data_IF_176779753501
#
_entry.id   IF_176779753501
#
_cell.length_a   1.000
_cell.length_b   1.000
_cell.length_c   1.000
_cell.angle_alpha   90.00
_cell.angle_beta   90.00
_cell.angle_gamma   90.00
#
_symmetry.space_group_name_H-M   'P 1'
#
loop_
_entity.id
_entity.type
_entity.pdbx_description
1 polymer ?
#
# COMPACT_ATOMS: atom_id res chain seq x y z
N UNK A 1 -1.07 -9.32 21.46
CA UNK A 1 -1.97 -9.22 20.90
C UNK A 1 -2.26 -9.37 19.41
N UNK A 2 -3.42 -10.55 19.41
CA UNK A 2 -3.80 -10.59 17.70
C UNK A 2 -4.34 -9.58 16.78
N UNK A 3 -3.58 -8.64 15.82
CA UNK A 3 -3.84 -7.20 15.68
C UNK A 3 -4.93 -7.30 14.43
N UNK A 4 -5.82 -8.06 14.17
CA UNK A 4 -6.64 -8.42 12.91
C UNK A 4 -6.99 -7.36 11.97
N UNK A 5 -7.10 -6.16 12.06
CA UNK A 5 -7.74 -4.86 12.15
C UNK A 5 -6.84 -4.05 11.48
N UNK A 6 -5.48 -4.28 11.50
CA UNK A 6 -4.18 -3.18 10.86
C UNK A 6 -4.01 -3.89 9.30
N UNK A 7 -3.75 -3.11 8.51
CA UNK A 7 -3.17 -3.51 7.48
C UNK A 7 -1.72 -2.72 7.13
N UNK A 8 -0.67 -3.48 6.77
CA UNK A 8 0.67 -3.15 6.05
C UNK A 8 0.93 -3.94 4.94
N UNK A 9 2.08 -3.28 4.35
CA UNK A 9 2.59 -4.10 3.47
C UNK A 9 3.75 -4.05 3.23
N UNK A 10 4.52 -5.53 3.23
CA UNK A 10 5.91 -6.31 2.96
C UNK A 10 5.90 -6.12 1.71
N UNK A 11 6.71 -5.65 0.88
CA UNK A 11 7.54 -5.89 -0.75
C UNK A 11 9.16 -6.87 0.00
N UNK A 12 9.31 -7.12 -1.50
CA UNK A 12 10.53 -7.87 -1.73
C UNK A 12 11.11 -7.18 -3.12
N UNK A 13 12.00 -6.39 -2.75
CA UNK A 13 12.54 -5.81 -4.30
C UNK A 13 14.03 -6.18 -4.82
N UNK A 14 13.23 -7.37 -6.24
CA UNK A 14 15.08 -8.64 -6.31
C UNK A 14 15.62 -7.61 -7.11
N UNK A 15 15.50 -6.54 -7.54
CA UNK A 15 16.24 -5.62 -8.08
C UNK A 15 17.47 -5.38 -7.18
N UNK A 16 16.71 -4.64 -6.15
CA UNK A 16 18.30 -4.30 -5.26
C UNK A 16 18.08 -4.91 -4.20
N UNK A 17 17.74 -6.10 -4.08
CA UNK A 17 17.63 -7.49 -3.11
C UNK A 17 17.12 -7.23 -1.69
N UNK A 18 16.45 -6.54 -1.55
CA UNK A 18 15.39 -5.71 -0.14
C UNK A 18 14.11 -5.96 0.00
N UNK A 19 14.35 -5.97 1.18
CA UNK A 19 12.88 -6.39 1.71
C UNK A 19 12.56 -4.92 2.26
N UNK A 20 10.86 -4.52 1.85
CA UNK A 20 10.71 -3.25 3.15
C UNK A 20 9.00 -3.24 3.37
N UNK A 21 9.04 -3.02 4.83
CA UNK A 21 8.14 -2.79 5.47
C UNK A 21 7.46 -1.98 5.00
N UNK A 22 6.27 -1.89 4.98
CA UNK A 22 5.38 -0.35 4.75
C UNK A 22 4.29 -0.36 6.18
N UNK A 23 4.56 0.60 6.78
CA UNK A 23 3.32 0.85 7.91
C UNK A 23 2.95 2.15 7.82
N UNK A 24 1.97 2.13 8.06
CA UNK A 24 1.08 3.71 7.79
C UNK A 24 0.68 4.06 9.72
N UNK A 25 1.40 2.82 10.62
CA UNK A 25 1.15 3.62 12.09
C UNK A 25 2.57 3.45 12.75
N UNK A 26 2.88 4.33 13.58
CA UNK A 26 3.79 4.69 13.84
C UNK A 26 3.59 3.94 15.06
N UNK A 27 2.53 3.50 15.72
CA UNK A 27 2.49 2.99 17.38
C UNK A 27 1.70 1.08 17.46
N UNK A 28 2.05 1.26 15.92
CA UNK A 28 1.90 -0.60 15.42
C UNK A 28 3.47 -1.14 15.50
N UNK A 29 3.64 -1.82 15.81
CA UNK A 29 4.77 -2.90 15.74
C UNK A 29 4.85 -3.94 14.87
N UNK A 30 5.54 -4.13 13.65
CA UNK A 30 5.34 -5.10 13.05
C UNK A 30 6.83 -5.78 12.60
N UNK A 31 7.42 -5.40 13.47
CA UNK A 31 9.13 -6.02 13.03
C UNK A 31 9.61 -7.20 13.14
N UNK A 32 8.88 -8.04 14.26
CA UNK A 32 8.74 -9.64 14.57
C UNK A 32 8.34 -10.41 13.12
N UNK A 33 7.07 -9.86 12.35
CA UNK A 33 6.43 -10.79 11.76
C UNK A 33 6.70 -10.60 10.12
N UNK A 34 7.49 -9.26 10.24
CA UNK A 34 8.06 -8.94 8.61
C UNK A 34 9.11 -9.48 8.79
N UNK A 35 9.93 -9.58 9.77
CA UNK A 35 11.59 -10.29 9.89
C UNK A 35 11.01 -12.09 9.52
N UNK A 36 10.05 -12.10 10.20
CA UNK A 36 9.45 -13.83 10.17
C UNK A 36 9.44 -14.16 9.03
N UNK A 37 8.43 -13.16 8.33
CA UNK A 37 7.92 -13.48 6.92
C UNK A 37 9.49 -13.40 5.55
N UNK A 38 9.83 -12.20 5.65
CA UNK A 38 11.14 -12.12 5.05
C UNK A 38 12.23 -13.27 5.40
N UNK A 39 12.18 -13.66 6.43
CA UNK A 39 13.34 -15.09 6.55
C UNK A 39 12.79 -16.40 5.31
N UNK A 40 11.75 -16.58 5.87
CA UNK A 40 10.78 -17.70 5.14
C UNK A 40 10.45 -17.55 3.47
N UNK A 41 11.01 -16.11 2.68
CA UNK A 41 10.56 -15.84 1.48
C UNK A 41 12.45 -15.64 1.12
N UNK A 42 12.87 -15.82 1.67
CA UNK A 42 14.68 -15.79 1.50
C UNK A 42 14.93 -17.36 1.53
N UNK A 43 14.51 -18.15 2.47
CA UNK A 43 14.80 -19.68 2.49
C UNK A 43 13.97 -20.37 1.13
N UNK A 44 12.86 -19.51 0.83
CA UNK A 44 12.30 -20.01 -0.15
C UNK A 44 12.83 -19.88 -1.95
N UNK A 45 13.70 -18.77 -1.75
CA UNK A 45 14.04 -18.03 -2.70
C UNK A 45 15.44 -18.98 -2.95
N UNK A 46 16.08 -19.28 -2.02
CA UNK A 46 17.45 -20.03 -2.51
C UNK A 46 17.16 -21.29 -2.55
N UNK A 47 16.34 -21.68 -1.70
CA UNK A 47 16.21 -23.44 -2.10
C UNK A 47 15.16 -23.93 -2.71
N UNK A 48 14.42 -22.90 -3.28
CA UNK A 48 13.31 -23.24 -4.70
C UNK A 48 14.14 -23.24 -5.95
N UNK A 49 14.71 -21.63 -5.81
CA UNK A 49 14.78 -20.98 -7.28
C UNK A 49 16.59 -20.56 -7.41
N UNK A 50 17.27 -21.06 -6.30
CA UNK A 50 18.66 -21.18 -6.19
C UNK A 50 19.00 -19.35 -6.18
N UNK A 51 18.19 -18.50 -5.95
CA UNK A 51 18.30 -17.12 -6.13
C UNK A 51 18.59 -16.78 -4.68
N UNK A 52 20.00 -16.03 -4.09
CA UNK A 52 20.35 -15.30 -2.71
C UNK A 52 20.44 -14.09 -2.77
N UNK A 53 19.70 -13.64 -1.63
CA UNK A 53 19.04 -12.02 -0.94
C UNK A 53 20.41 -12.30 -0.07
N UNK A 54 20.61 -11.46 0.40
CA UNK A 54 21.72 -11.16 1.15
C UNK A 54 21.23 -10.72 2.77
N UNK A 55 21.29 -11.15 3.78
CA UNK A 55 20.95 -11.63 5.06
C UNK A 55 20.21 -10.04 6.02
N UNK A 56 21.25 -8.83 5.60
CA UNK A 56 21.14 -7.54 5.54
C UNK A 56 20.02 -6.70 5.21
N UNK A 57 19.36 -7.32 4.37
CA UNK A 57 18.47 -6.46 3.41
C UNK A 57 16.78 -6.46 4.14
N UNK A 58 16.73 -5.83 4.81
CA UNK A 58 15.73 -5.65 5.94
C UNK A 58 15.14 -4.13 6.45
N UNK A 59 14.85 -3.33 5.40
CA UNK A 59 14.61 -2.03 5.95
C UNK A 59 13.11 -1.82 6.10
N UNK A 60 12.44 -1.31 7.78
CA UNK A 60 11.34 -0.68 7.84
C UNK A 60 10.96 0.88 7.25
N UNK A 61 9.82 1.29 6.66
CA UNK A 61 9.23 2.36 5.98
C UNK A 61 8.17 2.55 6.69
N UNK A 62 8.75 3.82 7.76
CA UNK A 62 7.35 4.04 8.33
C UNK A 62 7.02 5.44 7.78
N UNK A 63 5.57 5.28 7.34
CA UNK A 63 5.33 6.36 6.30
C UNK A 63 3.85 7.17 6.81
N UNK A 64 3.91 8.11 8.13
CA UNK A 64 2.65 9.31 8.34
C UNK A 64 2.70 9.99 9.52
N UNK A 65 3.16 11.00 9.23
CA UNK A 65 3.84 12.13 10.34
C UNK A 65 2.12 12.70 10.46
N UNK A 66 1.63 12.41 10.63
CA UNK A 66 0.06 12.33 10.56
C UNK A 66 -1.16 12.22 10.55
N UNK A 67 -1.39 10.83 11.07
CA UNK A 67 -2.36 9.83 11.86
C UNK A 67 -2.39 10.09 13.22
N UNK A 68 -3.36 10.89 13.56
CA UNK A 68 -4.72 10.51 14.90
C UNK A 68 -4.67 8.89 14.89
N UNK A 69 -4.79 8.98 16.35
CA UNK A 69 -4.85 6.97 16.63
C UNK A 69 -6.48 6.63 16.19
N UNK A 70 -6.51 6.70 14.86
CA UNK A 70 -7.83 5.99 14.83
C UNK A 70 -7.80 5.63 13.16
N UNK A 71 -7.51 4.15 13.24
CA UNK A 71 -6.44 3.63 12.21
C UNK A 71 -7.66 2.91 11.14
N UNK A 72 -8.37 3.27 10.62
CA UNK A 72 -9.84 3.44 9.89
C UNK A 72 -9.20 3.60 8.56
N UNK A 73 -7.78 3.87 7.80
CA UNK A 73 -7.57 3.77 6.91
C UNK A 73 -6.40 3.19 6.24
N UNK A 74 -5.72 2.27 7.24
CA UNK A 74 -4.87 1.77 7.25
C UNK A 74 -4.67 0.55 5.82
N UNK A 75 -5.66 0.08 5.70
CA UNK A 75 -5.97 -0.55 4.14
C UNK A 75 -5.86 0.28 2.97
N UNK A 76 -5.91 1.65 3.21
CA UNK A 76 -6.41 2.46 1.54
C UNK A 76 -4.68 2.93 1.61
N UNK A 77 -3.73 2.87 2.84
CA UNK A 77 -2.55 3.08 2.79
C UNK A 77 -2.01 2.24 2.15
N UNK A 78 -2.27 0.87 2.59
CA UNK A 78 -0.94 -0.24 2.10
C UNK A 78 -2.31 -0.45 0.57
N UNK A 79 -2.58 -0.22 0.04
CA UNK A 79 -2.77 -0.39 -1.82
C UNK A 79 -2.10 0.74 -2.09
N UNK A 80 -2.35 2.15 -1.68
CA UNK A 80 -1.22 3.56 -1.90
C UNK A 80 0.07 2.71 -1.97
N UNK A 81 0.75 2.35 -1.00
CA UNK A 81 2.21 1.83 -1.09
C UNK A 81 1.94 0.85 -2.41
N UNK A 82 1.79 0.23 -2.36
CA UNK A 82 1.52 -1.12 -3.46
C UNK A 82 1.57 -0.20 -4.93
N UNK A 83 0.69 0.72 -4.91
CA UNK A 83 0.68 1.23 -6.26
C UNK A 83 1.95 1.54 -6.24
N UNK A 84 2.58 2.96 -5.69
CA UNK A 84 3.99 3.35 -5.73
C UNK A 84 5.12 2.73 -6.12
N UNK A 85 5.04 1.43 -5.61
CA UNK A 85 5.98 0.41 -5.82
C UNK A 85 5.53 -0.21 -7.70
N UNK A 86 4.83 -0.53 -7.79
CA UNK A 86 4.36 -1.03 -9.10
C UNK A 86 4.69 -0.08 -10.25
N UNK A 87 3.98 1.10 -10.00
CA UNK A 87 4.86 2.34 -11.12
C UNK A 87 6.11 2.03 -10.95
N UNK A 88 7.10 1.92 -10.39
CA UNK A 88 8.22 2.49 -10.02
C UNK A 88 9.02 3.69 -9.73
N UNK A 89 7.73 4.33 -8.69
CA UNK A 89 8.19 5.27 -8.01
C UNK A 89 8.73 5.19 -6.50
N UNK A 90 10.41 5.34 -6.32
CA UNK A 90 11.04 5.68 -5.16
C UNK A 90 10.20 7.21 -4.52
N UNK A 91 9.12 7.83 -5.30
CA UNK A 91 8.80 8.90 -4.96
C UNK A 91 7.25 8.89 -4.53
N UNK A 92 7.02 9.33 -3.62
CA UNK A 92 5.37 9.41 -2.67
C UNK A 92 4.86 9.89 -3.66
N UNK A 93 3.63 8.85 -3.57
CA UNK A 93 2.21 9.37 -4.00
C UNK A 93 1.72 10.36 -4.55
N UNK A 94 1.43 10.31 -5.92
CA UNK A 94 0.87 11.48 -6.26
C UNK A 94 0.34 13.03 -5.82
N UNK A 95 0.27 14.08 -5.66
CA UNK A 95 -0.23 14.78 -4.28
C UNK A 95 -1.90 14.63 -4.31
N UNK A 96 -2.18 14.57 -5.14
CA UNK A 96 -3.97 13.92 -4.86
C UNK A 96 -4.45 12.58 -4.45
N UNK A 97 -3.34 11.86 -4.18
CA UNK A 97 -3.76 10.25 -3.86
C UNK A 97 -3.45 10.40 -2.74
N UNK A 98 -2.64 11.31 -1.58
CA UNK A 98 -1.95 11.40 -0.22
C UNK A 98 -3.50 11.52 0.58
N UNK A 99 -4.51 12.00 -0.18
CA UNK A 99 -5.94 11.64 0.76
C UNK A 99 -6.33 10.31 0.73
N UNK A 100 -6.89 9.37 1.77
CA UNK A 100 -7.22 8.05 1.46
C UNK A 100 -8.79 7.96 1.40
N UNK A 101 -9.43 9.69 1.59
CA UNK A 101 -10.72 9.22 1.20
C UNK A 101 -10.99 9.28 0.06
N UNK A 102 -10.42 10.29 -0.63
CA UNK A 102 -10.18 9.96 -2.44
C UNK A 102 -9.60 8.39 -3.19
N UNK A 103 -9.38 8.17 -2.23
CA UNK A 103 -8.66 7.08 -2.87
C UNK A 103 -9.14 5.73 -2.52
N UNK A 104 -10.05 5.72 -1.84
CA UNK A 104 -10.84 4.93 -1.40
C UNK A 104 -12.19 4.77 -2.38
N UNK A 105 -12.26 5.71 -2.42
CA UNK A 105 -13.29 6.10 -3.74
C UNK A 105 -12.74 5.71 -5.52
N UNK A 106 -12.06 6.21 -5.42
CA UNK A 106 -11.06 5.91 -6.69
C UNK A 106 -10.65 4.24 -6.80
N UNK A 107 -10.27 2.97 -5.69
CA UNK A 107 -10.34 2.12 -5.73
C UNK A 107 -11.33 1.44 -5.92
N UNK A 108 -12.86 1.32 -5.70
CA UNK A 108 -14.17 1.01 -5.43
C UNK A 108 -14.21 1.50 -7.12
N UNK A 109 -13.99 2.23 -7.55
CA UNK A 109 -14.41 2.61 -9.02
C UNK A 109 -13.78 2.12 -10.35
N UNK A 110 -12.58 1.43 -9.65
CA UNK A 110 -11.34 0.67 -10.40
C UNK A 110 -11.56 -0.84 -10.51
N UNK A 111 -12.53 -1.26 -9.76
CA UNK A 111 -12.87 -2.60 -9.29
C UNK A 111 -14.49 -2.40 -9.94
N UNK A 112 -15.21 -2.14 -9.83
CA UNK A 112 -16.46 -1.64 -10.67
C UNK A 112 -16.16 -1.91 -12.07
N UNK A 113 -15.24 -0.94 -12.76
CA UNK A 113 -15.14 -1.09 -14.03
C UNK A 113 -14.28 -2.30 -14.45
N UNK A 114 -13.62 -2.71 -13.96
CA UNK A 114 -12.38 -4.09 -14.06
C UNK A 114 -13.73 -5.29 -13.97
N UNK A 115 -14.47 -5.40 -13.22
CA UNK A 115 -15.71 -5.87 -12.84
C UNK A 115 -16.59 -6.44 -14.16
N UNK A 116 -16.58 -5.40 -14.80
CA UNK A 116 -17.49 -5.19 -16.24
C UNK A 116 -18.96 -4.46 -15.33
N UNK A 117 -19.11 -4.35 -14.08
CA UNK A 117 -19.89 -4.06 -13.27
C UNK A 117 -20.99 -2.34 -13.71
N UNK A 118 -19.75 -1.92 -14.28
CA UNK A 118 -20.59 -0.43 -14.43
C UNK A 118 -19.20 -0.28 -15.86
N UNK A 119 -19.90 0.40 -16.83
CA UNK A 119 -19.82 1.06 -18.20
C UNK A 119 -18.34 2.57 -17.75
N UNK A 120 -18.68 3.41 -16.81
CA UNK A 120 -18.00 4.57 -16.39
C UNK A 120 -17.90 4.30 -15.11
N UNK A 121 -16.98 5.14 -14.68
CA UNK A 121 -16.86 5.75 -13.07
C UNK A 121 -16.14 6.95 -13.00
N UNK A 122 -16.98 8.13 -12.60
CA UNK A 122 -16.64 9.46 -12.26
C UNK A 122 -16.50 9.74 -10.90
N UNK A 123 -15.29 10.12 -10.57
CA UNK A 123 -14.80 10.09 -9.11
C UNK A 123 -15.12 12.11 -8.95
N UNK A 124 -15.97 12.40 -7.61
CA UNK A 124 -16.01 13.76 -7.18
C UNK A 124 -15.32 13.95 -6.26
N UNK A 125 -14.37 14.76 -6.02
CA UNK A 125 -14.17 15.10 -4.68
C UNK A 125 -15.24 15.65 -4.11
N UNK A 126 -15.45 16.09 -2.52
CA UNK A 126 -16.20 16.15 -1.68
C UNK A 126 -15.92 18.04 -1.32
N UNK A 127 -14.52 18.29 -1.68
CA UNK A 127 -14.01 19.48 -1.39
C UNK A 127 -14.46 20.70 -2.82
N UNK A 128 -15.16 21.74 -2.47
CA UNK A 128 -15.89 22.19 -2.85
C UNK A 128 -14.87 23.19 -3.94
N UNK A 129 -14.80 23.23 -5.61
CA UNK A 129 -14.42 23.99 -6.86
C UNK A 129 -14.57 23.45 -8.22
N UNK A 130 -15.17 22.07 -8.25
CA UNK A 130 -15.26 22.01 -10.15
C UNK A 130 -16.00 20.73 -10.17
N UNK A 131 -16.74 21.91 -10.69
CA UNK A 131 -17.70 21.38 -11.84
C UNK A 131 -19.25 20.35 -11.75
N UNK A 132 -20.29 20.42 -11.60
CA UNK A 132 -21.40 19.77 -11.91
C UNK A 132 -21.45 19.41 -12.88
N UNK A 133 -22.00 18.40 -13.90
CA UNK A 133 -23.05 18.51 -15.33
C UNK A 133 -23.27 17.20 -14.83
N UNK A 134 -25.14 16.68 -14.96
CA UNK A 134 -25.57 16.87 -15.69
C UNK A 134 -26.09 15.29 -16.47
N UNK A 135 -27.65 14.87 -16.76
CA UNK A 135 -27.51 13.34 -17.80
C UNK A 135 -27.63 13.85 -19.20
N UNK A 136 -27.17 12.90 -19.61
CA UNK A 136 -27.37 12.85 -21.00
C UNK A 136 -27.94 11.34 -20.88
#
# INVERSE_FOLDING_TARGET
>A
MNTGWHWYLLSLDLKDQRFECYNSLWSFDVGEDAVRYASFVRSWLNDVVGFRIPELAYSEIRQCAQQRNDSVDCGAYMLMFAEGLTRGSTRPLKEELKDPSLYRSWAAGSILLHSGSVASVRFRSMYPGKTCIEKS
#
